data_IF_105683498210
#
_entry.id   IF_105683498210
#
_cell.length_a   1.000
_cell.length_b   1.000
_cell.length_c   1.000
_cell.angle_alpha   90.00
_cell.angle_beta   90.00
_cell.angle_gamma   90.00
#
_symmetry.space_group_name_H-M   'P 1'
#
loop_
_entity.id
_entity.type
_entity.pdbx_description
1 polymer ?
#
# COMPACT_ATOMS: atom_id res chain seq x y z
N UNK A 1 19.47 13.32 36.44
CA UNK A 1 17.90 13.03 35.93
C UNK A 1 17.51 12.20 34.98
N UNK A 2 17.32 11.32 35.10
CA UNK A 2 17.77 9.74 33.71
C UNK A 2 16.61 9.46 33.34
N UNK A 3 15.63 10.33 31.62
CA UNK A 3 14.62 10.19 31.57
C UNK A 3 15.07 9.18 30.48
N UNK A 4 14.53 8.07 30.28
CA UNK A 4 14.03 7.02 29.70
C UNK A 4 13.37 7.44 28.34
N UNK A 5 13.88 8.02 27.08
CA UNK A 5 12.79 8.26 26.12
C UNK A 5 12.89 6.86 25.30
N UNK A 6 11.71 6.53 25.60
CA UNK A 6 11.34 5.61 24.84
C UNK A 6 10.83 5.70 23.51
N UNK A 7 11.68 4.55 22.51
CA UNK A 7 11.42 4.25 21.19
C UNK A 7 10.21 3.96 20.74
N UNK A 8 9.83 4.92 20.00
CA UNK A 8 8.47 5.03 19.37
C UNK A 8 8.55 4.51 17.55
N UNK A 9 8.95 2.88 17.72
CA UNK A 9 8.54 1.75 16.87
C UNK A 9 7.09 1.84 15.87
N UNK A 10 6.37 2.31 15.44
CA UNK A 10 5.36 2.19 15.13
C UNK A 10 5.40 0.56 14.64
N UNK A 11 5.26 -0.42 15.10
CA UNK A 11 4.91 -1.87 14.51
C UNK A 11 3.81 -2.26 14.86
N UNK A 12 3.10 -2.70 13.99
CA UNK A 12 1.71 -3.35 13.98
C UNK A 12 2.26 -4.73 14.74
N UNK A 13 1.74 -4.68 15.67
CA UNK A 13 1.59 -6.33 16.50
C UNK A 13 0.23 -6.69 16.74
N UNK A 14 -0.49 -7.59 16.06
CA UNK A 14 -1.83 -8.52 16.40
C UNK A 14 -1.28 -9.57 16.79
N UNK A 15 -1.75 -9.67 18.19
CA UNK A 15 -1.36 -10.91 19.22
C UNK A 15 -2.31 -12.04 18.59
N UNK A 16 -1.61 -13.01 18.88
CA UNK A 16 -2.51 -14.34 19.17
C UNK A 16 -3.27 -14.48 20.56
N UNK A 17 -4.31 -15.20 20.74
CA UNK A 17 -4.83 -16.40 19.83
C UNK A 17 -6.29 -16.34 20.64
N UNK A 18 -7.13 -17.38 20.10
CA UNK A 18 -7.58 -18.78 20.56
C UNK A 18 -8.72 -18.76 19.88
N UNK A 19 -8.39 -20.35 19.69
CA UNK A 19 -9.48 -21.27 18.61
C UNK A 19 -10.52 -21.52 19.92
N UNK A 20 -11.82 -21.81 19.59
CA UNK A 20 -12.57 -22.53 19.65
C UNK A 20 -13.83 -23.20 19.41
N UNK A 21 -13.29 -24.08 18.95
CA UNK A 21 -14.34 -25.23 18.17
C UNK A 21 -15.78 -26.08 19.01
N UNK A 22 -16.75 -25.65 18.32
CA UNK A 22 -18.05 -26.67 19.06
C UNK A 22 -18.90 -26.93 17.55
N UNK A 23 -19.31 -28.04 17.44
CA UNK A 23 -19.61 -29.41 16.98
C UNK A 23 -20.95 -28.80 16.19
N UNK A 24 -21.41 -29.80 15.15
CA UNK A 24 -22.86 -29.17 14.27
C UNK A 24 -24.19 -30.25 15.02
N UNK A 25 -24.83 -29.41 14.11
CA UNK A 25 -26.43 -30.20 14.08
C UNK A 25 -26.96 -30.59 12.21
N UNK A 26 -26.79 -31.47 11.93
CA UNK A 26 -28.37 -32.39 11.29
C UNK A 26 -29.24 -31.07 11.00
N UNK A 27 -29.54 -31.69 9.62
CA UNK A 27 -30.51 -32.34 9.16
C UNK A 27 -31.86 -31.26 8.40
N UNK A 28 -32.14 -31.92 6.94
CA UNK A 28 -33.09 -31.97 6.33
C UNK A 28 -34.25 -31.26 5.57
N UNK A 29 -34.31 -30.98 4.40
CA UNK A 29 -35.30 -31.41 3.24
C UNK A 29 -36.92 -30.70 3.38
N UNK A 30 -36.95 -29.80 2.40
CA UNK A 30 -38.93 -29.74 1.82
C UNK A 30 -38.56 -29.35 0.42
N UNK A 31 -39.09 -29.95 -0.38
CA UNK A 31 -39.75 -29.82 -1.73
C UNK A 31 -41.20 -29.48 -0.94
N UNK A 32 -41.80 -28.48 -2.33
CA UNK A 32 -42.98 -27.96 -2.72
C UNK A 32 -43.45 -27.09 -3.56
N UNK A 33 -43.90 -27.93 -4.87
CA UNK A 33 -45.00 -27.53 -5.78
C UNK A 33 -45.12 -25.97 -5.67
N UNK A 34 -46.50 -25.45 -6.87
CA UNK A 34 -46.82 -25.36 -8.02
C UNK A 34 -46.79 -23.84 -7.91
N UNK A 35 -46.63 -23.62 -9.67
CA UNK A 35 -47.17 -22.08 -9.74
C UNK A 35 -46.88 -22.03 -11.41
N UNK A 36 -48.18 -22.58 -11.67
CA UNK A 36 -48.51 -22.74 -13.29
C UNK A 36 -48.09 -21.07 -14.43
N UNK A 37 -47.59 -21.89 -15.57
CA UNK A 37 -47.49 -20.79 -16.23
C UNK A 37 -47.22 -21.57 -17.43
N UNK A 38 -48.97 -21.15 -18.33
CA UNK A 38 -48.94 -21.24 -19.57
C UNK A 38 -47.77 -21.50 -20.62
N UNK A 39 -47.35 -22.06 -21.51
CA UNK A 39 -46.97 -22.22 -22.89
C UNK A 39 -48.01 -22.17 -23.64
N UNK A 40 -47.79 -22.33 -25.47
CA UNK A 40 -46.05 -21.75 -26.28
C UNK A 40 -46.69 -20.32 -27.02
N UNK A 41 -45.65 -19.48 -27.50
CA UNK A 41 -44.97 -19.98 -29.07
C UNK A 41 -43.78 -19.58 -29.95
N UNK A 42 -43.32 -20.56 -30.32
CA UNK A 42 -42.25 -19.63 -31.73
C UNK A 42 -41.05 -18.58 -31.44
N UNK A 43 -39.35 -19.39 -31.61
CA UNK A 43 -38.76 -18.92 -33.08
C UNK A 43 -38.13 -17.80 -32.21
N UNK A 44 -36.89 -18.09 -32.71
CA UNK A 44 -35.88 -19.12 -33.48
C UNK A 44 -34.31 -18.46 -32.97
N UNK A 45 -33.86 -20.00 -33.43
CA UNK A 45 -31.97 -19.89 -34.00
C UNK A 45 -30.91 -19.33 -32.63
N UNK A 46 -29.91 -19.51 -32.23
CA UNK A 46 -28.62 -20.16 -33.26
C UNK A 46 -27.86 -20.43 -32.29
N UNK A 47 -27.34 -21.39 -32.49
CA UNK A 47 -26.32 -22.41 -32.08
C UNK A 47 -25.16 -21.83 -30.78
N UNK A 48 -24.86 -22.30 -29.62
CA UNK A 48 -23.27 -22.39 -29.00
C UNK A 48 -23.37 -23.49 -28.84
N UNK A 49 -22.60 -24.43 -29.26
CA UNK A 49 -21.29 -26.31 -29.09
C UNK A 49 -20.39 -24.75 -28.53
N UNK A 50 -19.29 -25.42 -27.73
CA UNK A 50 -17.83 -25.47 -27.56
C UNK A 50 -17.79 -25.49 -26.36
N UNK A 51 -17.56 -26.75 -25.24
CA UNK A 51 -16.52 -27.02 -25.28
C UNK A 51 -15.41 -27.01 -24.12
N UNK A 52 -14.80 -27.53 -23.28
CA UNK A 52 -14.14 -27.79 -21.88
C UNK A 52 -13.04 -26.71 -22.16
N UNK A 53 -12.42 -25.64 -21.78
CA UNK A 53 -10.72 -25.54 -20.83
C UNK A 53 -11.30 -24.92 -19.73
N UNK A 54 -10.52 -24.99 -18.57
CA UNK A 54 -9.24 -25.28 -17.91
C UNK A 54 -8.67 -24.82 -16.97
N UNK A 55 -9.02 -25.29 -15.66
CA UNK A 55 -8.28 -24.78 -14.87
C UNK A 55 -6.66 -24.09 -15.27
N UNK A 56 -6.91 -23.00 -14.99
CA UNK A 56 -5.64 -21.82 -15.00
C UNK A 56 -6.10 -20.89 -13.85
N UNK A 57 -5.55 -20.55 -12.61
CA UNK A 57 -5.42 -19.61 -11.64
C UNK A 57 -4.88 -19.26 -11.98
N UNK A 58 -5.36 -17.85 -12.63
CA UNK A 58 -4.81 -16.84 -12.72
C UNK A 58 -4.59 -15.78 -11.78
N UNK A 59 -3.90 -15.57 -11.12
CA UNK A 59 -2.36 -14.93 -10.39
C UNK A 59 -3.06 -13.40 -10.42
N UNK A 60 -3.92 -12.78 -10.37
CA UNK A 60 -4.52 -11.64 -10.95
C UNK A 60 -3.10 -10.66 -10.77
N UNK A 61 -2.67 -10.13 -12.00
CA UNK A 61 -1.53 -9.50 -12.23
C UNK A 61 -1.95 -8.06 -11.29
N UNK A 62 -0.75 -7.17 -10.67
CA UNK A 62 -1.59 -6.25 -9.89
C UNK A 62 -1.81 -5.22 -10.95
N UNK A 63 -2.86 -4.55 -11.21
CA UNK A 63 -3.27 -3.46 -12.28
C UNK A 63 -3.10 -2.03 -12.13
N UNK A 64 -1.80 -1.49 -10.95
CA UNK A 64 -0.85 -0.92 -11.03
C UNK A 64 -0.04 -0.35 -11.86
N UNK A 65 0.72 0.57 -12.21
CA UNK A 65 1.69 1.51 -12.92
C UNK A 65 3.21 0.01 -12.02
N UNK A 66 3.94 -0.48 -13.07
CA UNK A 66 4.51 -1.48 -12.47
C UNK A 66 5.97 -0.05 -11.88
N UNK A 67 6.55 -0.10 -10.64
CA UNK A 67 7.94 0.69 -10.29
C UNK A 67 8.98 -0.52 -11.04
N UNK A 68 9.86 0.26 -12.21
CA UNK A 68 10.90 -0.41 -12.67
C UNK A 68 12.56 -0.14 -11.51
N UNK A 69 12.24 0.66 -10.67
CA UNK A 69 13.32 0.92 -10.15
C UNK A 69 12.97 1.58 -8.58
N UNK A 70 13.85 1.54 -7.42
CA UNK A 70 13.30 1.85 -6.15
C UNK A 70 13.33 3.27 -6.18
N UNK A 71 14.12 3.77 -6.87
CA UNK A 71 13.79 5.85 -6.81
C UNK A 71 12.59 5.97 -7.77
N UNK A 72 12.01 5.55 -8.68
CA UNK A 72 10.90 5.34 -9.45
C UNK A 72 9.45 5.31 -8.53
N UNK A 73 9.51 3.95 -7.14
CA UNK A 73 8.55 4.17 -6.35
C UNK A 73 8.45 5.06 -5.32
N UNK A 74 9.73 5.57 -4.83
CA UNK A 74 9.86 6.52 -4.09
C UNK A 74 9.29 7.78 -4.34
N UNK A 75 9.91 8.48 -6.06
CA UNK A 75 9.36 9.42 -6.31
C UNK A 75 7.64 9.05 -6.21
N UNK A 76 7.14 8.15 -6.60
CA UNK A 76 5.87 8.02 -7.23
C UNK A 76 4.90 8.20 -6.03
N UNK A 77 5.68 7.22 -5.00
CA UNK A 77 5.07 7.69 -3.22
C UNK A 77 4.98 9.41 -3.09
N UNK A 78 6.14 9.68 -3.01
CA UNK A 78 6.20 11.47 -2.39
C UNK A 78 5.63 11.98 -3.28
N UNK A 79 5.57 11.58 -4.41
CA UNK A 79 4.26 12.71 -5.01
C UNK A 79 3.08 12.30 -4.89
N UNK A 80 2.51 11.36 -4.56
CA UNK A 80 0.99 10.96 -4.50
C UNK A 80 0.99 11.56 -2.77
N UNK A 81 1.88 11.86 -1.87
CA UNK A 81 1.68 12.40 -0.54
C UNK A 81 1.32 14.01 -0.59
N UNK A 82 2.39 14.53 -1.29
CA UNK A 82 2.27 16.01 -1.60
C UNK A 82 1.19 15.72 -1.86
N UNK A 83 0.35 15.25 -3.04
CA UNK A 83 -0.78 15.79 -4.03
C UNK A 83 -1.83 15.11 -2.85
N UNK A 84 -1.94 14.96 -2.12
CA UNK A 84 -2.56 14.15 -0.97
C UNK A 84 -3.63 13.25 -1.62
N UNK A 85 -2.88 12.10 -2.40
CA UNK A 85 -3.81 10.80 -3.17
C UNK A 85 -3.14 9.72 -2.26
N UNK A 86 -4.02 9.47 -1.02
CA UNK A 86 -3.81 8.46 -0.25
C UNK A 86 -3.92 6.88 -1.33
N UNK A 87 -4.83 7.03 -2.04
CA UNK A 87 -5.19 5.85 -2.91
C UNK A 87 -3.76 5.83 -3.56
N UNK A 88 -3.66 6.78 -4.45
CA UNK A 88 -2.18 6.33 -5.41
C UNK A 88 -0.88 5.88 -4.26
N UNK A 89 -0.45 6.54 -3.06
CA UNK A 89 0.21 6.44 -2.01
C UNK A 89 0.07 4.90 -1.97
N UNK A 90 -1.38 4.46 -1.75
CA UNK A 90 -1.07 3.11 -1.25
C UNK A 90 -1.20 2.17 -2.53
N UNK A 91 -1.00 2.24 -3.17
CA UNK A 91 -0.95 1.70 -4.46
C UNK A 91 0.60 1.04 -4.94
N UNK A 92 1.19 2.05 -4.42
CA UNK A 92 2.93 1.91 -4.45
C UNK A 92 3.63 1.59 -3.47
N UNK A 93 2.73 1.44 -1.96
CA UNK A 93 3.08 0.45 -0.80
C UNK A 93 3.00 -1.07 -0.89
N UNK A 94 3.53 -1.25 0.01
CA UNK A 94 3.77 -2.79 0.27
C UNK A 94 3.86 -3.40 1.38
N UNK A 95 3.92 -4.07 2.44
CA UNK A 95 3.69 -4.93 3.33
C UNK A 95 4.57 -6.09 3.19
N UNK A 96 5.87 -6.14 3.42
CA UNK A 96 6.84 -6.85 2.93
C UNK A 96 6.56 -8.43 3.66
N UNK A 97 6.84 -9.94 2.64
CA UNK A 97 6.70 -11.37 3.68
C UNK A 97 7.54 -11.01 4.95
N UNK A 98 6.48 -11.49 5.87
CA UNK A 98 6.84 -12.44 7.27
C UNK A 98 6.89 -13.26 7.67
N UNK A 99 7.99 -14.12 8.00
CA UNK A 99 7.86 -15.68 8.13
C UNK A 99 7.01 -16.18 7.29
N UNK A 100 5.88 -16.74 7.68
CA UNK A 100 5.03 -17.29 6.85
C UNK A 100 4.11 -16.62 5.80
N UNK A 101 3.39 -15.46 6.59
CA UNK A 101 2.73 -14.71 5.82
C UNK A 101 3.49 -14.17 4.31
N UNK A 102 3.38 -14.04 3.26
CA UNK A 102 3.39 -13.17 1.83
C UNK A 102 3.12 -12.19 2.23
N UNK A 103 4.11 -11.72 1.29
CA UNK A 103 4.04 -9.86 1.25
C UNK A 103 2.50 -9.21 0.44
N UNK A 104 1.84 -8.23 0.62
CA UNK A 104 1.08 -7.98 0.55
C UNK A 104 1.02 -6.73 -0.39
N UNK A 105 0.99 -6.47 -1.56
CA UNK A 105 1.45 -4.90 -2.31
C UNK A 105 -0.21 -4.36 -2.59
N UNK A 106 -0.26 -2.90 -2.35
CA UNK A 106 -1.56 -2.59 -2.66
C UNK A 106 -2.05 -2.54 -3.89
N UNK A 107 -3.70 -2.93 -3.94
CA UNK A 107 -4.58 -3.32 -5.04
C UNK A 107 -5.38 -2.37 -5.10
N UNK A 108 -5.84 -2.02 -6.16
CA UNK A 108 -7.25 -1.24 -6.38
C UNK A 108 -8.35 -1.58 -5.22
N UNK A 109 -8.28 -2.92 -5.07
CA UNK A 109 -9.44 -3.27 -4.08
C UNK A 109 -8.88 -2.64 -2.81
N UNK A 110 -7.64 -3.09 -2.32
CA UNK A 110 -7.19 -3.15 -0.58
C UNK A 110 -7.29 -1.25 -0.69
N UNK A 111 -6.72 -0.89 -1.54
CA UNK A 111 -6.49 1.05 -1.27
C UNK A 111 -7.81 1.43 -1.60
N UNK A 112 -8.97 0.83 -2.14
CA UNK A 112 -10.27 1.41 -2.24
C UNK A 112 -11.22 1.34 -0.38
N UNK A 113 -10.95 0.21 0.25
CA UNK A 113 -11.53 -0.69 0.70
C UNK A 113 -11.29 0.32 1.89
N UNK A 114 -12.45 0.27 3.12
CA UNK A 114 -12.27 1.07 4.43
C UNK A 114 -12.04 0.52 5.74
N UNK A 115 -11.33 -0.65 5.61
CA UNK A 115 -10.48 -1.14 6.48
C UNK A 115 -9.16 -0.08 7.73
N UNK A 116 -9.66 -0.34 9.10
CA UNK A 116 -8.86 0.24 9.94
C UNK A 116 -7.49 0.44 9.89
N UNK A 117 -6.75 -0.33 8.89
CA UNK A 117 -5.58 -0.06 8.18
C UNK A 117 -5.34 1.00 7.01
N UNK A 118 -6.03 0.99 6.44
CA UNK A 118 -6.46 1.80 5.09
C UNK A 118 -7.24 3.40 5.73
N UNK A 119 -7.70 3.23 6.74
CA UNK A 119 -8.10 4.40 7.16
C UNK A 119 -7.13 5.10 7.83
N UNK A 120 -6.28 4.27 8.88
CA UNK A 120 -5.20 4.96 9.55
C UNK A 120 -3.85 5.62 8.30
N UNK A 121 -4.01 5.05 6.74
CA UNK A 121 -2.65 4.95 6.19
C UNK A 121 -3.14 6.48 5.54
N UNK A 122 -4.91 6.76 5.46
CA UNK A 122 -5.19 7.83 4.89
C UNK A 122 -4.69 9.01 5.63
N UNK A 123 -5.23 8.83 6.76
CA UNK A 123 -4.77 10.31 8.16
C UNK A 123 -3.07 9.97 7.99
N UNK A 124 -2.18 9.30 7.83
CA UNK A 124 -1.27 9.72 8.00
C UNK A 124 -0.41 9.92 6.78
N UNK A 125 -1.02 9.47 5.24
CA UNK A 125 -0.42 10.34 4.66
C UNK A 125 -0.57 11.70 4.23
N UNK A 126 -2.10 12.03 5.01
CA UNK A 126 -2.55 13.70 5.28
C UNK A 126 -1.62 14.33 6.00
N UNK A 127 -0.89 13.68 7.07
CA UNK A 127 -0.12 14.33 8.35
C UNK A 127 1.33 14.47 7.15
N UNK A 128 1.62 13.63 6.41
CA UNK A 128 3.25 13.57 5.92
C UNK A 128 2.89 14.62 4.76
N UNK A 129 1.94 14.78 4.28
CA UNK A 129 1.70 15.65 3.27
C UNK A 129 2.14 16.99 3.58
N UNK A 130 2.13 17.81 5.24
CA UNK A 130 2.25 18.87 5.42
C UNK A 130 3.36 18.89 5.90
N UNK A 131 4.13 17.80 5.96
CA UNK A 131 5.56 17.83 6.43
C UNK A 131 6.29 17.82 4.84
N UNK A 132 5.86 17.40 4.03
CA UNK A 132 6.33 16.85 2.56
C UNK A 132 6.57 17.78 1.66
N UNK A 133 5.38 18.69 2.01
CA UNK A 133 5.54 20.47 0.69
C UNK A 133 6.35 21.29 0.92
N UNK A 134 6.76 21.58 0.16
CA UNK A 134 7.33 23.03 0.23
C UNK A 134 6.75 24.18 0.49
N UNK A 135 6.83 25.35 1.34
CA UNK A 135 5.96 25.99 1.65
C UNK A 135 5.75 27.02 0.53
N UNK A 136 6.30 26.67 -0.74
CA UNK A 136 6.35 27.68 -2.29
C UNK A 136 5.25 26.47 -3.02
N UNK A 137 4.89 25.72 -2.63
CA UNK A 137 4.65 24.53 -3.51
C UNK A 137 3.39 24.62 -4.35
N UNK A 138 3.38 24.66 -5.66
CA UNK A 138 2.10 25.13 -6.16
C UNK A 138 1.16 23.91 -6.49
N UNK A 139 1.31 22.61 -5.84
CA UNK A 139 0.63 21.90 -5.71
C UNK A 139 0.75 20.60 -6.75
N UNK A 140 1.46 20.67 -7.78
CA UNK A 140 2.41 19.64 -8.11
C UNK A 140 3.80 19.89 -8.59
N UNK A 141 4.71 18.74 -7.52
CA UNK A 141 5.76 18.75 -6.91
C UNK A 141 6.70 18.20 -8.35
N UNK A 142 7.40 18.67 -8.56
CA UNK A 142 9.03 17.87 -9.08
C UNK A 142 9.90 17.11 -7.79
N UNK A 143 9.48 15.57 -7.94
CA UNK A 143 10.31 14.74 -7.42
C UNK A 143 11.47 13.90 -8.29
N UNK A 144 12.61 14.39 -7.49
CA UNK A 144 13.48 13.89 -8.25
C UNK A 144 14.14 12.74 -7.05
N UNK A 145 15.10 11.76 -7.44
CA UNK A 145 15.39 10.99 -6.31
C UNK A 145 17.33 10.33 -7.19
N UNK A 146 17.88 10.51 -6.21
CA UNK A 146 19.21 10.14 -6.18
C UNK A 146 20.01 8.81 -6.20
N UNK A 147 20.08 8.09 -7.19
CA UNK A 147 20.59 6.60 -7.63
C UNK A 147 21.04 6.09 -6.24
N UNK A 148 20.66 5.05 -5.47
CA UNK A 148 20.81 4.82 -4.16
C UNK A 148 21.31 2.84 -4.82
N UNK A 149 22.27 2.40 -3.92
CA UNK A 149 22.87 1.20 -4.66
C UNK A 149 21.47 0.25 -3.97
N UNK A 150 21.14 -0.86 -4.67
CA UNK A 150 19.91 -2.02 -4.29
C UNK A 150 20.93 -2.87 -3.43
N UNK A 151 20.50 -3.83 -2.81
CA UNK A 151 21.10 -5.18 -2.40
C UNK A 151 20.35 -5.86 -1.97
N UNK A 152 19.64 -7.37 -2.31
CA UNK A 152 19.05 -8.47 -2.27
C UNK A 152 17.75 -7.71 -2.50
N UNK A 153 17.12 -7.10 -3.70
CA UNK A 153 16.27 -6.76 -4.15
C UNK A 153 15.30 -5.53 -2.82
N UNK A 154 16.31 -5.24 -1.81
CA UNK A 154 15.78 -4.12 -1.06
C UNK A 154 16.61 -2.40 -1.52
N UNK A 155 16.02 -1.77 -0.84
CA UNK A 155 17.09 0.12 -1.13
C UNK A 155 17.06 1.12 0.03
N UNK A 156 17.17 1.54 0.42
CA UNK A 156 17.57 2.51 1.27
C UNK A 156 17.40 3.63 1.02
N UNK A 157 16.69 4.53 0.81
CA UNK A 157 16.60 5.86 0.29
C UNK A 157 16.54 6.96 1.38
N UNK A 158 18.00 7.67 1.91
CA UNK A 158 17.45 8.82 2.52
C UNK A 158 17.15 9.83 2.85
N UNK A 159 16.67 10.64 3.02
CA UNK A 159 15.78 12.18 2.59
C UNK A 159 16.98 13.11 1.77
N UNK A 160 17.94 12.98 2.22
CA UNK A 160 19.01 14.18 1.51
C UNK A 160 19.04 13.06 0.20
N UNK A 161 18.47 12.10 -0.17
CA UNK A 161 18.22 12.04 -1.77
C UNK A 161 17.46 11.81 -2.57
N UNK A 162 16.30 12.68 -1.43
CA UNK A 162 14.89 12.64 -2.38
C UNK A 162 15.11 14.24 -2.57
N UNK A 163 14.74 15.13 -3.84
CA UNK A 163 14.40 16.23 -3.67
C UNK A 163 13.15 16.73 -4.29
N UNK A 164 12.36 17.58 -3.60
CA UNK A 164 11.01 17.91 -3.86
C UNK A 164 11.11 19.68 -4.39
N UNK A 165 10.77 20.11 -5.71
CA UNK A 165 11.30 21.42 -5.94
C UNK A 165 12.27 22.17 -5.74
N UNK A 166 13.12 20.86 -5.97
CA UNK A 166 14.93 21.84 -6.17
C UNK A 166 15.73 21.42 -4.39
N UNK A 167 14.97 21.38 -3.40
CA UNK A 167 15.18 21.61 -2.12
C UNK A 167 14.98 19.66 -1.38
N UNK A 168 16.20 19.38 -0.53
CA UNK A 168 16.19 18.12 0.11
C UNK A 168 15.09 17.81 0.64
N UNK A 169 14.04 16.73 0.78
CA UNK A 169 12.96 16.10 1.44
C UNK A 169 13.51 16.25 3.13
N UNK A 170 14.79 16.39 3.67
CA UNK A 170 14.69 16.70 4.79
C UNK A 170 15.39 17.92 5.28
N UNK A 171 14.93 18.69 4.04
CA UNK A 171 14.99 20.44 4.75
C UNK A 171 13.23 20.53 4.44
N UNK A 172 12.97 19.95 3.76
CA UNK A 172 11.31 20.33 3.33
C UNK A 172 10.49 20.10 4.73
N UNK A 173 10.88 18.85 5.45
CA UNK A 173 10.13 18.04 6.54
C UNK A 173 10.41 19.06 7.98
N UNK A 174 12.12 19.66 7.87
CA UNK A 174 12.65 20.92 8.96
C UNK A 174 11.95 22.01 9.29
N UNK A 175 11.34 22.57 7.70
CA UNK A 175 11.13 23.55 7.33
C UNK A 175 9.91 23.70 7.68
N UNK A 176 9.06 22.27 7.93
CA UNK A 176 7.47 22.37 8.69
C UNK A 176 7.62 22.05 9.85
N UNK A 177 8.99 21.40 10.20
CA UNK A 177 8.50 20.79 11.92
C UNK A 177 8.96 22.04 12.62
N UNK A 178 8.30 21.85 13.62
CA UNK A 178 8.92 23.01 15.02
C UNK A 178 9.61 22.58 15.64
N UNK A 179 10.86 23.30 16.81
CA UNK A 179 11.31 22.63 17.52
C UNK A 179 12.90 21.23 17.25
N UNK A 180 13.23 21.22 15.99
CA UNK A 180 14.02 20.60 15.34
C UNK A 180 14.93 21.25 14.55
N UNK A 181 16.22 20.89 14.53
CA UNK A 181 17.50 21.31 14.17
C UNK A 181 17.71 20.60 12.86
N UNK A 182 18.80 21.09 12.18
CA UNK A 182 19.57 20.70 10.98
C UNK A 182 20.19 19.53 11.94
N UNK A 183 20.15 17.97 11.19
CA UNK A 183 20.85 16.99 11.84
C UNK A 183 20.26 16.12 12.93
N UNK A 184 19.09 16.68 13.42
CA UNK A 184 18.85 16.19 14.37
C UNK A 184 17.58 15.23 14.13
N UNK A 185 17.39 14.50 12.47
CA UNK A 185 15.95 14.21 12.05
C UNK A 185 16.84 13.40 10.92
N UNK A 186 16.54 12.38 10.94
CA UNK A 186 17.19 10.63 9.98
C UNK A 186 15.88 10.44 9.32
N UNK A 187 15.50 10.64 7.91
CA UNK A 187 14.55 10.04 7.55
C UNK A 187 15.15 8.94 6.16
N UNK A 188 14.56 7.60 6.42
CA UNK A 188 14.71 6.85 5.40
C UNK A 188 13.62 5.98 4.89
N UNK A 189 13.43 6.15 3.93
CA UNK A 189 12.33 5.43 2.92
C UNK A 189 12.98 3.79 2.50
N UNK A 190 12.46 2.91 2.76
CA UNK A 190 12.83 1.52 2.46
C UNK A 190 11.59 1.36 0.96
N UNK A 191 12.51 1.18 0.31
CA UNK A 191 11.56 -0.21 -0.68
C UNK A 191 12.16 -1.29 -1.12
N UNK A 192 11.03 -2.21 -1.11
CA UNK A 192 11.73 -3.57 -1.96
C UNK A 192 10.85 -4.25 -2.88
N UNK A 193 11.59 -4.43 -3.72
CA UNK A 193 11.08 -6.10 -5.11
C UNK A 193 10.50 -6.54 -4.65
N UNK A 194 9.26 -7.07 -5.06
CA UNK A 194 8.10 -7.59 -4.97
C UNK A 194 7.57 -8.12 -6.54
N UNK A 195 7.95 -9.74 -6.87
CA UNK A 195 7.71 -10.21 -8.02
C UNK A 195 8.29 -9.00 -8.79
N UNK A 196 9.18 -9.02 -9.62
CA UNK A 196 9.58 -7.63 -10.24
C UNK A 196 9.28 -6.69 -10.40
N UNK A 197 8.82 -5.96 -9.35
CA UNK A 197 8.41 -4.65 -8.96
C UNK A 197 8.63 -3.63 -7.87
N UNK A 198 9.23 -2.70 -7.28
CA UNK A 198 9.32 -1.92 -6.72
C UNK A 198 8.10 -1.13 -6.21
N UNK A 199 8.23 -1.47 -4.64
CA UNK A 199 7.24 -0.72 -3.47
C UNK A 199 7.83 -0.14 -2.53
N UNK A 200 7.20 0.87 -1.97
CA UNK A 200 7.94 1.82 -0.68
C UNK A 200 7.08 0.81 0.57
N UNK A 201 8.11 -0.07 1.37
CA UNK A 201 7.64 -0.75 2.23
C UNK A 201 7.50 -0.20 3.57
N UNK A 202 8.35 0.85 3.88
CA UNK A 202 8.71 1.36 5.30
C UNK A 202 9.41 3.27 5.06
N UNK A 203 8.83 3.49 6.10
CA UNK A 203 9.44 5.23 6.33
C UNK A 203 10.13 5.41 7.63
N UNK A 204 11.19 5.25 7.95
CA UNK A 204 11.66 5.35 9.05
C UNK A 204 12.28 6.92 9.81
N UNK A 205 11.70 7.36 10.75
CA UNK A 205 12.35 8.84 11.33
C UNK A 205 12.83 8.05 12.68
N UNK A 206 14.22 9.09 12.56
CA UNK A 206 14.74 8.78 14.03
C UNK A 206 15.52 10.67 14.48
N UNK A 207 15.09 10.50 15.98
CA UNK A 207 15.52 11.48 16.07
C UNK A 207 17.18 11.76 16.69
N UNK A 208 17.82 12.86 17.01
CA UNK A 208 18.98 12.41 17.26
C UNK A 208 19.71 13.17 18.29
#
# INVERSE_FOLDING_TARGET
MSERYGNRTVRWIAGAAVVAAVVGVTGCSKEAESGEGEKPVANSSTAAGSEKQGEDSAASKPSGPRQATAEDAVATWVTAVIKGQPKQACLVMADPATGSSPAKVGTPSRCNGNTPEVREMRENVGKLRTSFTPKQSTGDPKVDVARVPATGGKAVVPADKVTVDGQTLDKVILSNSTGLKAGQLDVKVEATEIKDAWYVTNLDFNLG
#
